data_IF_626916176782
#
_entry.id   IF_626916176782
#
_cell.length_a   1.000
_cell.length_b   1.000
_cell.length_c   1.000
_cell.angle_alpha   90.00
_cell.angle_beta   90.00
_cell.angle_gamma   90.00
#
_symmetry.space_group_name_H-M   'P 1'
#
loop_
_entity.id
_entity.type
_entity.pdbx_description
1 polymer ?
#
# COMPACT_ATOMS: atom_id res chain seq x y z
N UNK A 1 42.80 9.66 30.16
CA UNK A 1 42.26 9.59 28.52
C UNK A 1 41.44 8.33 28.51
N UNK A 2 41.79 7.18 28.05
CA UNK A 2 41.51 6.04 27.14
C UNK A 2 40.19 5.58 28.01
N UNK A 3 39.87 5.65 28.83
CA UNK A 3 38.84 4.83 29.44
C UNK A 3 37.67 6.08 29.40
N UNK A 4 38.01 7.48 29.03
CA UNK A 4 36.55 8.13 28.74
C UNK A 4 36.30 8.49 27.30
N UNK A 5 37.53 7.78 26.40
CA UNK A 5 37.16 7.72 25.14
C UNK A 5 36.50 6.98 25.12
N UNK A 6 36.81 5.40 25.72
CA UNK A 6 35.93 3.91 25.63
C UNK A 6 34.52 4.15 25.62
N UNK A 7 34.19 5.17 27.52
CA UNK A 7 32.98 5.38 27.81
C UNK A 7 32.09 6.46 26.70
N UNK A 8 32.79 7.13 26.04
CA UNK A 8 32.31 8.14 25.04
C UNK A 8 31.55 7.44 23.75
N UNK A 9 32.46 6.23 23.16
CA UNK A 9 32.41 5.18 22.37
C UNK A 9 31.28 4.22 22.74
N UNK A 10 31.04 4.02 23.79
CA UNK A 10 29.81 2.90 24.13
C UNK A 10 28.69 3.84 24.13
N UNK A 11 28.25 4.96 25.26
CA UNK A 11 27.12 5.84 25.21
C UNK A 11 26.85 5.96 23.66
N UNK A 12 27.57 6.80 22.19
CA UNK A 12 27.19 6.37 21.40
C UNK A 12 26.62 5.28 20.38
N UNK A 13 27.50 4.11 20.84
CA UNK A 13 27.23 3.12 20.17
C UNK A 13 25.53 2.63 20.76
N UNK A 14 25.13 2.98 22.03
CA UNK A 14 23.95 2.50 22.24
C UNK A 14 22.90 3.63 21.95
N UNK A 15 23.44 4.82 21.63
CA UNK A 15 22.62 5.69 21.49
C UNK A 15 22.20 5.27 19.83
N UNK A 16 23.43 5.14 19.32
CA UNK A 16 22.69 4.78 17.88
C UNK A 16 22.08 3.60 17.50
N UNK A 17 22.14 2.24 18.26
CA UNK A 17 21.40 1.10 18.47
C UNK A 17 20.06 1.25 18.67
N UNK A 18 19.62 2.28 19.69
CA UNK A 18 18.31 2.72 19.76
C UNK A 18 17.73 3.42 18.69
N UNK A 19 18.06 4.40 18.14
CA UNK A 19 17.93 5.00 17.49
C UNK A 19 17.68 4.26 16.04
N UNK A 20 18.38 3.05 15.90
CA UNK A 20 18.19 2.38 14.61
C UNK A 20 16.76 1.24 15.18
N UNK A 21 16.49 0.77 16.21
CA UNK A 21 15.69 0.06 16.82
C UNK A 21 14.41 0.83 16.39
N UNK A 22 14.26 2.17 17.29
CA UNK A 22 12.87 2.96 16.82
C UNK A 22 12.88 3.38 15.32
N UNK A 23 14.06 3.56 14.66
CA UNK A 23 13.72 3.57 13.25
C UNK A 23 13.01 2.44 12.84
N UNK A 24 13.47 0.81 12.99
CA UNK A 24 12.88 0.28 12.14
C UNK A 24 11.69 -0.23 13.04
N UNK A 25 11.48 0.07 13.95
CA UNK A 25 9.65 -0.20 14.63
C UNK A 25 8.98 1.20 14.09
N UNK A 26 9.09 2.23 13.65
CA UNK A 26 8.93 3.40 12.92
C UNK A 26 8.18 2.71 11.77
N UNK A 27 9.15 2.17 10.73
CA UNK A 27 9.05 1.82 9.45
C UNK A 27 8.42 0.35 9.53
N UNK A 28 8.02 -0.37 10.27
CA UNK A 28 7.08 -1.42 10.80
C UNK A 28 5.77 -0.98 10.55
N UNK A 29 6.14 -0.65 12.11
CA UNK A 29 4.52 0.17 12.55
C UNK A 29 3.68 1.37 11.76
N UNK A 30 4.65 1.86 11.45
CA UNK A 30 4.66 3.24 10.42
C UNK A 30 2.98 4.25 10.93
N UNK A 31 3.29 3.98 12.27
CA UNK A 31 2.00 4.78 12.98
C UNK A 31 1.79 6.03 12.55
N UNK A 32 2.70 6.72 11.43
CA UNK A 32 2.30 7.76 11.08
C UNK A 32 1.95 7.99 9.59
N UNK A 33 1.73 6.79 9.03
CA UNK A 33 2.00 6.39 7.69
C UNK A 33 2.31 7.46 6.92
N UNK A 34 4.14 7.34 6.72
CA UNK A 34 4.56 8.39 6.08
C UNK A 34 5.01 7.76 4.73
N UNK A 35 4.81 6.61 4.20
CA UNK A 35 4.86 6.00 3.26
C UNK A 35 4.18 6.80 2.19
N UNK A 36 3.43 7.42 1.89
CA UNK A 36 3.18 8.12 0.70
C UNK A 36 3.80 9.52 0.12
N UNK A 37 4.42 9.86 1.77
CA UNK A 37 5.35 11.59 1.46
C UNK A 37 6.54 11.15 1.42
N UNK A 38 7.50 9.87 1.30
CA UNK A 38 8.98 9.89 0.97
C UNK A 38 8.58 9.62 -0.40
N UNK A 39 7.75 8.37 -0.96
CA UNK A 39 7.67 7.83 -1.86
C UNK A 39 8.04 9.35 -3.73
N UNK A 40 7.44 10.18 -3.35
CA UNK A 40 7.82 11.75 -4.16
C UNK A 40 9.08 11.72 -4.27
N UNK A 41 9.99 11.69 -3.42
CA UNK A 41 11.16 12.30 -3.29
C UNK A 41 12.44 10.94 -3.97
N UNK A 42 12.15 9.61 -4.01
CA UNK A 42 13.04 8.62 -4.56
C UNK A 42 12.28 8.37 -5.55
N UNK A 43 11.14 8.75 -6.33
CA UNK A 43 10.84 8.82 -7.56
C UNK A 43 10.97 9.68 -8.28
N UNK A 44 11.76 10.45 -7.94
CA UNK A 44 12.45 11.85 -8.90
C UNK A 44 13.80 11.54 -9.54
N UNK A 45 14.47 10.01 -9.26
CA UNK A 45 15.78 9.56 -9.71
C UNK A 45 15.60 8.51 -10.48
N UNK A 46 14.46 8.01 -10.92
CA UNK A 46 13.84 6.84 -11.64
C UNK A 46 12.52 7.12 -12.41
N UNK A 47 12.76 7.03 -13.94
CA UNK A 47 11.68 7.58 -14.44
C UNK A 47 11.25 8.59 -14.69
N UNK A 48 11.50 8.97 -16.45
CA UNK A 48 11.42 10.08 -17.11
C UNK A 48 9.67 9.69 -17.63
N UNK A 49 8.73 9.97 -16.81
CA UNK A 49 7.25 9.87 -17.70
C UNK A 49 6.90 11.57 -17.94
N UNK A 50 7.38 12.16 -19.05
CA UNK A 50 6.84 13.21 -19.87
C UNK A 50 5.12 13.25 -19.67
N UNK A 51 5.09 13.97 -19.01
CA UNK A 51 3.40 14.92 -19.54
C UNK A 51 3.27 15.26 -20.86
N UNK A 52 2.39 14.75 -21.75
CA UNK A 52 2.20 15.68 -22.88
C UNK A 52 0.70 14.97 -23.23
N UNK A 53 -0.49 15.74 -22.99
CA UNK A 53 -1.86 15.50 -23.67
C UNK A 53 -1.63 16.09 -25.12
N UNK A 54 -2.37 15.46 -26.15
CA UNK A 54 -2.84 15.54 -27.28
C UNK A 54 -4.03 14.24 -28.40
N UNK A 55 -4.85 14.72 -28.03
CA UNK A 55 -6.54 14.12 -28.98
C UNK A 55 -5.49 12.92 -29.82
N UNK A 56 -7.03 12.55 -30.40
CA UNK A 56 -7.78 11.31 -31.20
C UNK A 56 -7.69 10.20 -31.46
N UNK A 57 -9.36 9.88 -31.53
CA UNK A 57 -9.91 8.95 -32.24
C UNK A 57 -9.21 7.28 -32.21
N UNK A 58 -10.57 6.26 -31.63
CA UNK A 58 -10.74 5.03 -32.53
C UNK A 58 -9.90 4.14 -33.00
N UNK A 59 -9.23 3.39 -32.14
CA UNK A 59 -9.65 1.58 -32.83
C UNK A 59 -10.47 0.79 -31.60
N UNK A 60 -11.93 0.58 -31.50
CA UNK A 60 -12.20 -0.71 -31.11
C UNK A 60 -10.93 -1.88 -30.89
N UNK A 61 -10.94 -2.66 -29.98
CA UNK A 61 -10.39 -4.30 -29.73
C UNK A 61 -11.12 -4.56 -28.49
N UNK A 62 -12.24 -5.25 -29.02
CA UNK A 62 -13.39 -5.95 -28.57
C UNK A 62 -12.60 -6.76 -27.59
N UNK A 63 -11.89 -6.98 -26.51
CA UNK A 63 -11.34 -8.10 -25.72
C UNK A 63 -12.63 -7.71 -24.60
N UNK A 64 -13.74 -8.74 -24.94
CA UNK A 64 -14.43 -8.87 -24.06
C UNK A 64 -14.14 -10.11 -23.26
N UNK A 65 -13.11 -9.49 -22.42
CA UNK A 65 -13.29 -10.31 -20.89
C UNK A 65 -13.72 -9.80 -19.91
N UNK A 66 -15.22 -10.60 -20.00
CA UNK A 66 -16.02 -10.51 -18.70
C UNK A 66 -15.13 -10.99 -17.66
N UNK A 67 -14.69 -9.81 -16.75
CA UNK A 67 -14.13 -9.65 -15.66
C UNK A 67 -14.72 -8.94 -14.70
N UNK A 68 -15.86 -9.45 -14.15
CA UNK A 68 -17.03 -8.18 -13.32
C UNK A 68 -16.20 -8.28 -11.83
N UNK A 69 -15.08 -7.74 -11.87
CA UNK A 69 -14.33 -7.35 -10.70
C UNK A 69 -14.15 -5.86 -10.95
N UNK A 70 -15.04 -5.34 -9.64
CA UNK A 70 -14.83 -3.55 -9.57
C UNK A 70 -13.43 -3.23 -9.35
N UNK A 71 -12.38 -4.10 -9.79
CA UNK A 71 -11.20 -3.51 -9.03
C UNK A 71 -10.14 -2.81 -10.90
N UNK A 72 -9.34 -2.01 -10.18
CA UNK A 72 -8.69 -0.93 -11.05
C UNK A 72 -7.55 -2.47 -11.85
N UNK A 73 -6.46 -1.87 -12.49
CA UNK A 73 -5.45 -3.01 -12.76
C UNK A 73 -3.91 -3.33 -11.61
N UNK A 74 -4.25 -1.97 -11.02
CA UNK A 74 -2.72 -1.73 -10.12
C UNK A 74 -3.72 -2.41 -8.91
N UNK A 75 -5.27 -2.73 -8.65
CA UNK A 75 -5.22 -3.47 -7.55
C UNK A 75 -5.31 -4.99 -7.55
N UNK A 76 -5.38 -5.32 -9.06
CA UNK A 76 -5.50 -6.77 -9.54
C UNK A 76 -4.03 -7.21 -9.41
N UNK A 77 -3.36 -6.16 -9.46
CA UNK A 77 -1.63 -6.91 -9.64
C UNK A 77 -1.52 -7.13 -8.17
N UNK A 78 -1.83 -6.38 -6.97
CA UNK A 78 -1.51 -6.52 -5.38
C UNK A 78 -1.99 -7.41 -5.18
N UNK A 79 -3.30 -7.92 -5.35
CA UNK A 79 -3.97 -9.41 -5.20
C UNK A 79 -2.88 -10.38 -6.09
N UNK A 80 -2.44 -10.27 -7.24
CA UNK A 80 -1.94 -11.59 -7.65
C UNK A 80 -0.95 -11.79 -6.64
N UNK A 81 -0.15 -10.48 -6.50
CA UNK A 81 1.48 -10.23 -6.00
C UNK A 81 1.14 -11.18 -4.63
N UNK A 82 -0.05 -10.91 -3.90
CA UNK A 82 -0.50 -11.35 -2.61
C UNK A 82 -1.18 -13.09 -2.10
N UNK A 83 -0.90 -13.46 -3.75
CA UNK A 83 -1.30 -15.20 -4.00
C UNK A 83 -3.19 -14.95 -4.02
N UNK A 84 -3.65 -13.77 -4.27
CA UNK A 84 -5.35 -14.07 -4.60
C UNK A 84 -5.46 -13.95 -5.81
N UNK A 85 -6.15 -14.85 -5.93
CA UNK A 85 -6.77 -14.89 -7.53
C UNK A 85 -8.29 -13.86 -7.61
N UNK A 86 -8.09 -12.49 -8.46
CA UNK A 86 -9.13 -11.42 -8.42
C UNK A 86 -10.25 -11.71 -9.02
N UNK A 87 -10.07 -13.47 -9.89
CA UNK A 87 -11.55 -13.62 -10.17
C UNK A 87 -11.97 -14.76 -9.12
N UNK A 88 -11.72 -15.02 -7.43
CA UNK A 88 -11.91 -15.89 -6.64
C UNK A 88 -12.95 -15.21 -5.96
N UNK A 89 -13.11 -13.46 -5.79
CA UNK A 89 -13.56 -12.55 -5.23
C UNK A 89 -15.02 -11.76 -5.72
N UNK A 90 -15.80 -11.98 -5.05
CA UNK A 90 -17.19 -11.54 -5.18
C UNK A 90 -17.22 -10.43 -6.28
N UNK A 91 -18.09 -10.45 -7.17
CA UNK A 91 -18.65 -9.11 -8.07
C UNK A 91 -19.09 -8.57 -7.72
N UNK A 92 -19.71 -8.52 -6.15
CA UNK A 92 -20.49 -7.23 -5.57
C UNK A 92 -20.17 -7.52 -4.10
N UNK A 93 -19.80 -6.26 -3.50
CA UNK A 93 -20.02 -6.36 -2.05
C UNK A 93 -21.46 -6.16 -1.43
N UNK A 94 -21.79 -7.11 -0.59
CA UNK A 94 -22.75 -6.33 0.10
C UNK A 94 -22.87 -5.80 1.06
N UNK A 95 -24.01 -4.66 1.39
CA UNK A 95 -23.83 -4.03 2.52
C UNK A 95 -22.93 -4.38 3.56
N UNK A 96 -23.56 -5.44 4.27
CA UNK A 96 -22.77 -6.13 5.50
C UNK A 96 -21.26 -6.33 5.52
N UNK A 97 -20.98 -6.56 3.98
CA UNK A 97 -19.50 -6.78 4.18
C UNK A 97 -18.49 -5.69 3.97
N UNK A 98 -19.68 -4.24 3.51
CA UNK A 98 -19.18 -2.90 3.49
C UNK A 98 -18.44 -2.61 5.13
N UNK A 99 -19.74 -3.15 6.21
CA UNK A 99 -19.71 -2.67 7.69
C UNK A 99 -18.43 -3.34 8.23
N UNK A 100 -18.48 -4.36 7.82
CA UNK A 100 -17.41 -5.21 7.94
C UNK A 100 -16.20 -4.74 7.30
N UNK A 101 -15.82 -3.85 6.25
CA UNK A 101 -14.51 -3.67 5.68
C UNK A 101 -14.45 -2.31 6.85
N UNK A 102 -15.80 -1.46 6.77
CA UNK A 102 -15.52 0.31 7.09
C UNK A 102 -14.62 -0.31 9.02
N UNK A 103 -15.69 -1.36 9.36
CA UNK A 103 -14.91 -1.53 11.06
C UNK A 103 -13.55 -2.05 10.99
N UNK A 104 -13.24 -2.97 10.19
CA UNK A 104 -12.02 -3.40 10.13
C UNK A 104 -10.66 -1.94 9.72
N UNK A 105 -10.82 -1.32 8.24
CA UNK A 105 -10.07 -0.61 7.55
C UNK A 105 -10.64 0.90 8.17
N UNK A 106 -12.00 1.04 8.62
CA UNK A 106 -12.03 2.80 8.95
C UNK A 106 -12.76 3.12 7.72
N UNK A 107 -13.37 3.97 7.80
CA UNK A 107 -14.46 4.93 6.56
C UNK A 107 -13.64 5.01 5.29
N UNK A 108 -13.03 6.22 5.93
CA UNK A 108 -11.80 6.81 4.61
C UNK A 108 -11.05 5.68 3.91
N UNK A 109 -10.65 4.60 4.46
CA UNK A 109 -9.35 4.01 4.13
C UNK A 109 -10.65 3.11 3.03
N UNK A 110 -11.95 2.74 3.67
CA UNK A 110 -12.87 1.70 2.23
C UNK A 110 -13.57 3.21 1.24
N UNK A 111 -13.52 4.13 1.26
CA UNK A 111 -13.69 5.21 0.38
C UNK A 111 -12.55 4.97 -0.54
N UNK A 112 -11.33 5.71 -0.06
CA UNK A 112 -9.96 5.55 -0.67
C UNK A 112 -10.23 4.26 -1.99
N UNK A 113 -10.30 3.22 -1.26
CA UNK A 113 -10.68 1.76 -1.98
C UNK A 113 -11.13 1.63 -2.84
N UNK A 114 -12.56 2.48 -2.69
CA UNK A 114 -13.63 2.43 -3.73
C UNK A 114 -13.52 3.29 -4.65
N UNK A 115 -12.52 4.65 -4.27
CA UNK A 115 -12.02 5.18 -5.88
C UNK A 115 -10.66 4.60 -6.43
N UNK A 116 -10.80 3.48 -6.03
CA UNK A 116 -9.34 2.96 -6.82
C UNK A 116 -8.11 2.98 -6.40
N UNK A 117 -7.80 3.12 -4.81
CA UNK A 117 -6.66 3.14 -4.17
C UNK A 117 -6.37 1.55 -3.54
N UNK A 118 -4.54 1.00 -4.24
CA UNK A 118 -4.47 -0.24 -3.74
C UNK A 118 -4.70 -0.06 -2.15
N UNK A 119 -5.22 -1.29 -1.76
CA UNK A 119 -5.21 -2.09 -0.30
C UNK A 119 -3.77 -2.38 -0.39
N UNK A 120 -3.30 -2.41 1.11
CA UNK A 120 -1.92 -2.83 1.33
C UNK A 120 -2.16 -4.50 1.44
N UNK A 121 -1.17 -5.35 1.12
CA UNK A 121 -1.12 -6.67 1.82
C UNK A 121 -1.91 -7.12 3.26
N UNK A 122 -1.08 -6.17 4.07
CA UNK A 122 -1.86 -6.75 5.29
C UNK A 122 -3.31 -6.06 5.29
N UNK A 123 -3.60 -4.40 5.15
CA UNK A 123 -5.12 -4.83 5.42
C UNK A 123 -5.84 -5.72 4.53
N UNK A 124 -5.77 -6.32 3.07
CA UNK A 124 -6.16 -7.20 2.34
C UNK A 124 -6.05 -8.28 3.30
N UNK A 125 -4.94 -8.82 3.94
CA UNK A 125 -5.05 -10.03 4.77
C UNK A 125 -6.10 -9.39 6.32
N UNK A 126 -6.38 -8.75 6.78
CA UNK A 126 -7.48 -8.55 7.19
C UNK A 126 -8.88 -8.33 7.05
N UNK A 127 -8.79 -8.05 5.86
CA UNK A 127 -10.14 -7.66 5.14
C UNK A 127 -10.88 -9.06 4.81
N UNK A 128 -10.07 -9.46 4.42
CA UNK A 128 -10.29 -11.11 3.85
C UNK A 128 -10.97 -11.46 5.01
N UNK A 129 -11.56 -11.65 5.65
CA UNK A 129 -12.52 -12.10 6.77
C UNK A 129 -13.54 -11.35 6.49
N UNK A 130 -13.80 -10.72 5.63
CA UNK A 130 -15.39 -9.95 5.88
C UNK A 130 -15.33 -10.67 4.38
N UNK A 131 -14.60 -11.18 3.36
CA UNK A 131 -15.32 -11.94 2.63
C UNK A 131 -15.71 -13.28 2.18
N UNK A 132 -15.80 -14.35 3.30
CA UNK A 132 -15.69 -15.40 3.88
C UNK A 132 -17.65 -15.39 4.31
#
# INVERSE_FOLDING_TARGET
MIKIIKMFFIVLGVIFFTLLLSLTYFFITDPYNLRPTLMPIIGKMVFPNTVSDTNTTDSETNTSSSNNSTLSPAQKQVLESIGVNPDSLPSTITPSQEVCFVGILGQARVNEVKGGVTLSAMEFFKASSCLK
#
